data_IF_996039222397
#
_entry.id   IF_996039222397
#
_cell.length_a   1.000
_cell.length_b   1.000
_cell.length_c   1.000
_cell.angle_alpha   90.00
_cell.angle_beta   90.00
_cell.angle_gamma   90.00
#
_symmetry.space_group_name_H-M   'P 1'
#
loop_
_entity.id
_entity.type
_entity.pdbx_description
1 polymer ?
#
# COMPACT_ATOMS: atom_id res chain seq x y z
N UNK A 1 19.93 24.27 -9.06
CA UNK A 1 21.03 24.13 -8.94
C UNK A 1 20.96 22.59 -8.34
N UNK A 2 20.62 21.65 -8.91
CA UNK A 2 20.41 20.34 -8.52
C UNK A 2 21.18 19.24 -8.90
N UNK A 3 22.05 19.27 -8.02
CA UNK A 3 23.19 17.99 -7.66
C UNK A 3 22.16 16.45 -7.80
N UNK A 4 22.56 16.13 -9.25
CA UNK A 4 22.66 14.71 -9.73
C UNK A 4 23.26 13.74 -8.93
N UNK A 5 22.46 13.15 -7.81
CA UNK A 5 23.15 12.34 -7.09
C UNK A 5 23.08 10.96 -8.28
N UNK A 6 23.84 10.76 -9.16
CA UNK A 6 24.10 9.35 -9.96
C UNK A 6 25.12 8.59 -8.84
N UNK A 7 25.16 8.00 -7.85
CA UNK A 7 26.11 7.41 -7.53
C UNK A 7 26.40 5.82 -7.33
N UNK A 8 26.96 5.16 -8.08
CA UNK A 8 27.22 3.91 -7.84
C UNK A 8 27.58 3.30 -6.68
N UNK A 9 27.63 2.52 -5.98
CA UNK A 9 28.45 2.31 -4.94
C UNK A 9 28.44 0.29 -4.90
N UNK A 10 29.58 0.61 -5.26
CA UNK A 10 30.79 -1.03 -5.09
C UNK A 10 30.77 -1.79 -4.01
N UNK A 11 29.97 -2.90 -4.11
CA UNK A 11 30.86 -3.80 -3.14
C UNK A 11 31.75 -4.72 -3.66
N UNK A 12 32.31 -5.21 -2.53
CA UNK A 12 34.08 -6.07 -2.71
C UNK A 12 33.40 -7.41 -3.29
N UNK A 13 31.92 -7.53 -3.91
CA UNK A 13 31.30 -8.80 -4.54
C UNK A 13 31.29 -8.67 -5.94
N UNK A 14 31.07 -7.47 -6.61
CA UNK A 14 30.96 -6.98 -7.87
C UNK A 14 29.77 -7.28 -8.31
N UNK A 15 28.86 -7.07 -6.95
CA UNK A 15 27.33 -6.23 -7.29
C UNK A 15 27.17 -4.93 -7.34
N UNK A 16 26.49 -4.56 -8.40
CA UNK A 16 26.75 -2.98 -8.44
C UNK A 16 24.80 -2.59 -7.84
N UNK A 17 24.90 -2.02 -6.99
CA UNK A 17 23.54 -1.26 -6.60
C UNK A 17 23.32 -0.21 -7.92
N UNK A 18 22.55 -0.07 -8.83
CA UNK A 18 22.04 0.64 -9.33
C UNK A 18 20.94 1.30 -9.36
N UNK A 19 20.99 2.24 -8.30
CA UNK A 19 19.79 3.49 -8.05
C UNK A 19 19.37 4.61 -9.41
N UNK A 20 18.50 4.00 -10.30
CA UNK A 20 17.74 4.95 -11.29
C UNK A 20 16.86 5.78 -10.68
N UNK A 21 17.24 7.37 -11.08
CA UNK A 21 16.16 7.97 -9.75
C UNK A 21 14.81 8.07 -10.45
N UNK A 22 15.08 7.04 -11.88
CA UNK A 22 13.23 7.08 -13.21
C UNK A 22 12.57 6.44 -12.44
N UNK A 23 13.33 4.88 -11.98
CA UNK A 23 12.44 3.97 -11.45
C UNK A 23 12.28 3.73 -9.87
N UNK A 24 13.48 4.34 -9.37
CA UNK A 24 13.70 4.40 -7.65
C UNK A 24 12.56 4.50 -7.15
N UNK A 25 11.83 4.05 -6.25
CA UNK A 25 10.70 4.70 -5.16
C UNK A 25 11.11 3.99 -3.90
N UNK A 26 10.82 5.18 -2.87
CA UNK A 26 11.13 5.05 -1.60
C UNK A 26 10.06 3.72 -0.75
N UNK A 27 8.67 3.86 -1.02
CA UNK A 27 7.47 3.23 -0.67
C UNK A 27 7.73 1.88 -0.64
N UNK A 28 8.47 1.34 -1.32
CA UNK A 28 7.80 -0.45 -0.61
C UNK A 28 9.48 -0.84 0.73
N UNK A 29 9.78 0.29 0.88
CA UNK A 29 11.09 0.35 1.80
C UNK A 29 10.47 0.94 3.62
N UNK A 30 9.18 1.70 2.98
CA UNK A 30 9.24 2.94 4.52
C UNK A 30 7.45 2.27 4.41
N UNK A 31 6.50 1.94 3.91
CA UNK A 31 5.19 2.33 3.73
C UNK A 31 4.55 0.48 4.04
N UNK A 32 3.85 0.90 4.50
CA UNK A 32 2.27 -0.47 4.86
C UNK A 32 1.08 0.36 4.28
N UNK A 33 0.66 -0.29 3.19
CA UNK A 33 -0.75 0.56 2.68
C UNK A 33 -1.78 -0.63 2.81
N UNK A 34 -3.03 -0.21 3.29
CA UNK A 34 -4.34 -1.26 3.65
C UNK A 34 -5.57 -1.04 2.92
N UNK A 35 -6.08 -2.24 2.01
CA UNK A 35 -7.33 -1.77 2.06
C UNK A 35 -8.49 -2.13 3.30
N UNK A 36 -9.80 -1.72 3.54
CA UNK A 36 -10.45 -1.50 4.40
C UNK A 36 -10.77 -3.07 4.67
N UNK A 37 -10.82 -3.90 3.64
CA UNK A 37 -11.08 -5.48 4.38
C UNK A 37 -9.73 -6.02 4.92
N UNK A 38 -8.43 -5.40 4.74
CA UNK A 38 -7.50 -5.63 4.88
C UNK A 38 -6.48 -6.20 4.00
N UNK A 39 -6.62 -6.23 2.94
CA UNK A 39 -5.73 -6.48 1.75
C UNK A 39 -4.06 -5.60 1.86
N UNK A 40 -3.44 -6.27 2.28
CA UNK A 40 -2.38 -5.04 2.31
C UNK A 40 -1.42 -4.92 0.16
N UNK A 41 -1.22 -3.73 0.25
CA UNK A 41 -0.42 -3.54 -1.11
C UNK A 41 0.78 -2.84 -1.14
N UNK A 42 1.52 -2.90 -2.14
CA UNK A 42 2.83 -2.09 -1.96
C UNK A 42 2.98 -0.64 -1.82
N UNK A 43 1.88 -0.07 -3.12
CA UNK A 43 1.14 0.56 -2.77
C UNK A 43 0.09 1.39 -3.24
N UNK A 44 -1.00 2.96 -3.14
CA UNK A 44 -2.11 2.89 -3.30
C UNK A 44 -2.48 2.68 -5.04
N UNK A 45 -0.99 3.46 -5.68
CA UNK A 45 -1.26 3.63 -6.96
C UNK A 45 -0.64 2.29 -8.21
N UNK A 46 -0.35 1.42 -7.79
CA UNK A 46 0.16 0.69 -7.70
C UNK A 46 -1.10 -0.51 -9.34
N UNK A 47 -0.85 -1.03 -10.32
CA UNK A 47 -1.40 -1.83 -11.45
C UNK A 47 -1.30 -3.02 -11.44
N UNK A 48 -2.08 -4.03 -11.91
CA UNK A 48 -1.72 -5.23 -11.95
C UNK A 48 -2.28 -6.21 -10.91
N UNK A 49 -2.01 -5.50 -9.83
CA UNK A 49 -1.73 -5.89 -8.75
C UNK A 49 -2.24 -5.54 -7.91
N UNK A 50 -3.75 -4.74 -8.21
CA UNK A 50 -4.41 -4.31 -7.28
C UNK A 50 -4.97 -4.88 -6.18
N UNK A 51 -5.72 -5.78 -6.28
CA UNK A 51 -6.08 -7.11 -4.91
C UNK A 51 -5.39 -6.95 -3.93
N UNK A 52 -4.21 -6.99 -4.02
CA UNK A 52 -2.83 -7.34 -2.46
C UNK A 52 -1.67 -7.82 -2.91
N UNK A 53 -0.55 -7.79 -2.38
CA UNK A 53 0.53 -8.70 -2.16
C UNK A 53 -0.05 -10.33 -2.35
N UNK A 54 0.59 -10.84 -3.14
CA UNK A 54 0.23 -12.69 -3.72
C UNK A 54 1.30 -12.78 -2.42
N UNK A 55 0.87 -14.21 -2.10
CA UNK A 55 1.57 -15.28 -0.79
C UNK A 55 3.03 -15.95 -1.68
N UNK A 56 2.11 -16.31 -2.86
CA UNK A 56 3.75 -17.26 -3.71
C UNK A 56 3.68 -17.04 -4.89
N UNK A 57 3.75 -16.06 -5.53
CA UNK A 57 3.88 -15.57 -6.54
C UNK A 57 5.08 -14.28 -6.56
N UNK A 58 6.25 -14.23 -7.27
CA UNK A 58 6.87 -13.43 -7.68
C UNK A 58 6.40 -12.15 -8.22
N UNK A 59 6.88 -11.32 -8.26
CA UNK A 59 6.19 -10.17 -9.65
C UNK A 59 6.63 -10.38 -10.93
N UNK A 60 7.35 -10.88 -11.09
CA UNK A 60 7.55 -11.41 -12.93
C UNK A 60 6.25 -12.78 -13.57
N UNK A 61 6.51 -13.14 -12.41
CA UNK A 61 5.66 -14.83 -12.25
C UNK A 61 3.88 -14.08 -12.50
N UNK A 62 3.66 -12.74 -12.63
CA UNK A 62 2.26 -12.48 -12.49
C UNK A 62 1.32 -12.35 -13.96
N UNK A 63 0.81 -13.14 -13.97
CA UNK A 63 -0.13 -12.63 -15.51
C UNK A 63 -1.80 -12.78 -15.31
N UNK A 64 -2.48 -12.23 -15.79
CA UNK A 64 -3.88 -12.42 -16.17
C UNK A 64 -4.47 -14.01 -15.89
N UNK A 65 -3.67 -14.95 -16.31
CA UNK A 65 -3.89 -16.38 -16.13
C UNK A 65 -4.12 -16.45 -14.37
N UNK A 66 -2.88 -16.28 -13.80
CA UNK A 66 -2.69 -16.56 -12.32
C UNK A 66 -2.63 -15.84 -11.04
N UNK A 67 -2.87 -14.67 -11.77
CA UNK A 67 -3.71 -13.37 -10.33
C UNK A 67 -5.20 -13.51 -10.96
N UNK A 68 -5.42 -13.76 -10.08
CA UNK A 68 -6.85 -13.96 -10.16
C UNK A 68 -7.68 -13.52 -9.05
N UNK A 69 -9.18 -13.68 -8.91
CA UNK A 69 -10.01 -12.84 -7.73
C UNK A 69 -9.51 -14.81 -6.61
N UNK A 70 -9.13 -15.80 -7.00
CA UNK A 70 -8.78 -16.70 -5.83
C UNK A 70 -7.51 -16.60 -5.66
N UNK A 71 -6.64 -16.13 -6.31
CA UNK A 71 -5.22 -15.40 -6.06
C UNK A 71 -4.88 -15.52 -4.06
N UNK A 72 -4.45 -16.42 -3.34
CA UNK A 72 -4.23 -16.15 -1.89
C UNK A 72 -3.26 -14.80 -1.90
N UNK A 73 -4.20 -13.71 -1.28
CA UNK A 73 -3.43 -12.27 -0.95
C UNK A 73 -3.12 -12.09 0.81
N UNK A 74 -1.90 -11.69 0.91
CA UNK A 74 -1.69 -11.26 2.78
C UNK A 74 -2.84 -10.33 2.88
N UNK A 75 -3.46 -10.47 3.59
CA UNK A 75 -4.89 -9.71 4.46
C UNK A 75 -4.39 -10.00 6.25
N UNK A 76 -4.29 -8.61 6.57
CA UNK A 76 -3.84 -7.92 7.63
C UNK A 76 -4.96 -8.48 8.59
N UNK A 77 -6.47 -8.68 8.20
CA UNK A 77 -7.06 -9.43 9.22
C UNK A 77 -6.61 -10.87 9.57
N UNK A 78 -5.58 -11.57 9.33
CA UNK A 78 -5.28 -13.11 9.51
C UNK A 78 -3.56 -13.26 9.31
N UNK A 79 -3.36 -12.17 8.85
CA UNK A 79 -1.78 -12.37 8.72
C UNK A 79 -0.72 -11.44 9.13
N UNK A 80 0.05 -11.53 9.60
CA UNK A 80 1.52 -11.16 10.25
C UNK A 80 1.58 -9.87 9.73
N UNK A 81 1.93 -8.56 10.16
CA UNK A 81 2.47 -7.54 9.29
C UNK A 81 4.23 -7.60 8.97
N UNK A 82 4.58 -8.34 10.00
CA UNK A 82 5.93 -9.08 9.73
C UNK A 82 6.29 -9.97 8.54
N UNK A 83 5.26 -10.98 8.42
CA UNK A 83 5.68 -12.04 6.92
C UNK A 83 5.33 -11.41 5.96
N UNK A 84 4.46 -10.32 5.83
CA UNK A 84 4.19 -9.63 4.81
C UNK A 84 5.05 -8.58 4.45
N UNK A 85 5.65 -7.55 5.36
CA UNK A 85 7.04 -7.00 5.46
C UNK A 85 8.46 -7.77 4.32
N UNK A 86 8.52 -9.10 4.73
CA UNK A 86 9.49 -9.38 4.22
C UNK A 86 9.19 -10.53 3.96
N UNK A 87 7.99 -10.51 3.14
CA UNK A 87 7.34 -11.65 1.97
C UNK A 87 8.65 -11.69 0.74
N UNK A 88 8.44 -13.31 0.35
CA UNK A 88 9.41 -12.97 -1.00
C UNK A 88 9.14 -12.22 -2.16
N UNK A 89 7.91 -11.90 -2.17
CA UNK A 89 7.24 -10.72 -2.82
C UNK A 89 7.97 -9.79 -2.66
N UNK A 90 7.36 -9.15 -1.61
CA UNK A 90 8.21 -7.95 -0.93
C UNK A 90 9.74 -7.84 -0.86
N UNK A 91 10.72 -8.89 -1.06
CA UNK A 91 11.45 -8.66 -1.35
C UNK A 91 12.29 -8.62 -2.42
N UNK A 92 11.63 -9.53 -3.43
CA UNK A 92 11.72 -9.46 -4.93
C UNK A 92 11.68 -8.16 -5.72
N UNK A 93 10.23 -7.20 -5.44
CA UNK A 93 9.82 -5.98 -5.34
C UNK A 93 10.94 -5.29 -5.09
N UNK A 94 11.60 -5.24 -3.85
CA UNK A 94 12.36 -4.05 -3.75
C UNK A 94 13.87 -4.61 -4.32
N UNK A 95 14.20 -5.92 -4.93
CA UNK A 95 15.55 -5.77 -5.61
C UNK A 95 15.53 -5.41 -6.90
N UNK A 96 14.33 -5.46 -7.41
CA UNK A 96 14.18 -5.02 -8.55
C UNK A 96 14.18 -3.04 -8.87
N UNK A 97 13.49 -2.92 -7.83
CA UNK A 97 14.27 -0.91 -7.16
C UNK A 97 15.35 -0.88 -7.26
N UNK A 98 16.23 -1.65 -6.15
CA UNK A 98 17.80 -1.42 -6.06
C UNK A 98 18.83 -1.79 -7.41
N UNK A 99 17.79 -2.67 -8.56
CA UNK A 99 18.86 -2.72 -9.52
C UNK A 99 18.52 -1.77 -10.55
N UNK A 100 17.32 -0.80 -10.24
CA UNK A 100 17.16 0.32 -11.08
C UNK A 100 16.37 -0.34 -12.29
N UNK A 101 15.43 -1.41 -12.35
CA UNK A 101 14.47 -2.14 -12.93
C UNK A 101 13.13 -1.90 -13.21
N UNK A 102 12.88 -1.43 -14.65
CA UNK A 102 11.42 -0.74 -14.68
C UNK A 102 10.33 -1.97 -14.40
N UNK A 103 9.41 -1.19 -13.05
CA UNK A 103 8.51 -2.25 -12.61
C UNK A 103 7.27 -1.78 -13.55
N UNK A 104 6.09 -2.97 -14.71
CA UNK A 104 5.00 -2.50 -15.18
C UNK A 104 3.86 -2.41 -14.05
N UNK A 105 3.99 -2.72 -12.92
CA UNK A 105 3.26 -2.13 -11.87
C UNK A 105 3.22 -1.26 -11.25
N UNK A 106 4.15 0.15 -11.53
CA UNK A 106 4.73 1.53 -11.02
C UNK A 106 4.32 2.35 -12.64
N UNK A 107 3.66 1.86 -13.83
CA UNK A 107 3.29 2.42 -14.70
C UNK A 107 2.49 3.74 -14.40
N UNK A 108 1.68 3.44 -13.63
CA UNK A 108 0.67 4.70 -13.51
C UNK A 108 1.67 6.33 -13.10
N UNK A 109 2.78 6.03 -11.99
CA UNK A 109 3.36 7.01 -11.30
C UNK A 109 4.46 7.74 -13.17
N UNK A 110 4.95 6.35 -13.73
CA UNK A 110 5.32 6.97 -15.42
C UNK A 110 4.47 8.03 -16.21
N UNK A 111 3.61 7.59 -16.02
CA UNK A 111 2.55 7.67 -17.13
C UNK A 111 2.48 9.47 -16.65
N UNK A 112 2.24 10.18 -15.17
CA UNK A 112 1.92 10.90 -14.67
C UNK A 112 2.83 11.98 -14.72
N UNK A 113 4.58 11.16 -14.93
CA UNK A 113 5.45 11.98 -14.78
C UNK A 113 5.83 12.28 -16.55
N UNK A 114 5.68 11.58 -16.89
CA UNK A 114 5.91 11.74 -18.50
C UNK A 114 4.47 12.61 -18.83
N UNK A 115 3.75 12.64 -18.48
CA UNK A 115 2.47 13.67 -18.67
C UNK A 115 3.04 15.89 -17.88
N UNK A 116 4.00 16.02 -17.35
CA UNK A 116 4.94 16.99 -16.57
C UNK A 116 3.68 17.09 -15.38
N UNK A 117 3.11 16.07 -14.90
CA UNK A 117 2.55 15.51 -13.66
C UNK A 117 3.75 15.67 -12.41
N UNK A 118 3.58 15.64 -11.13
CA UNK A 118 4.35 15.20 -10.06
C UNK A 118 3.48 13.84 -9.71
N UNK A 119 3.92 12.61 -9.67
CA UNK A 119 3.56 11.69 -9.44
C UNK A 119 3.57 11.56 -7.73
N UNK A 120 3.03 10.40 -7.22
CA UNK A 120 3.18 9.69 -6.12
C UNK A 120 4.52 9.45 -5.21
N UNK A 121 5.10 8.52 -6.50
CA UNK A 121 6.79 8.40 -6.06
C UNK A 121 7.28 9.79 -6.20
N UNK A 122 7.50 10.77 -7.33
CA UNK A 122 8.58 11.95 -6.58
C UNK A 122 8.25 12.52 -5.05
N UNK A 123 7.07 12.70 -4.87
CA UNK A 123 6.34 13.45 -3.93
C UNK A 123 7.11 12.23 -2.24
N UNK A 124 6.80 10.99 -2.29
CA UNK A 124 7.48 10.23 -1.57
C UNK A 124 9.06 10.26 -1.69
N UNK A 125 9.30 10.15 -3.04
CA UNK A 125 11.04 10.11 -2.34
C UNK A 125 11.54 11.62 -2.21
N UNK A 126 11.38 12.74 -2.02
CA UNK A 126 11.21 14.01 -1.93
C UNK A 126 11.02 13.81 -0.29
N UNK A 127 9.90 13.12 0.19
CA UNK A 127 10.02 13.15 1.56
C UNK A 127 10.66 12.10 2.78
N UNK A 128 11.54 11.11 2.19
CA UNK A 128 11.26 9.71 2.61
C UNK A 128 13.26 9.17 2.17
N UNK A 129 12.92 9.45 0.96
CA UNK A 129 14.24 9.00 0.34
C UNK A 129 15.89 9.52 1.19
N UNK A 130 16.04 10.76 1.52
CA UNK A 130 17.24 10.89 2.32
C UNK A 130 17.56 10.45 3.69
N UNK A 131 16.42 9.76 4.23
CA UNK A 131 16.51 9.15 5.56
C UNK A 131 16.63 7.37 5.21
N UNK A 132 16.23 7.10 4.32
CA UNK A 132 16.57 5.57 3.78
C UNK A 132 17.75 5.07 2.83
N UNK A 133 18.13 6.07 2.10
CA UNK A 133 19.11 6.25 1.39
C UNK A 133 20.12 5.15 2.31
N UNK A 134 21.43 5.74 3.40
CA UNK A 134 21.46 5.02 3.97
C UNK A 134 21.73 3.87 4.49
N UNK A 135 20.23 3.05 4.31
CA UNK A 135 20.05 1.58 4.60
C UNK A 135 19.74 0.89 3.26
N UNK A 136 19.90 1.79 2.29
CA UNK A 136 19.07 0.90 1.06
C UNK A 136 20.82 -0.07 0.68
N UNK A 137 22.09 0.35 1.08
CA UNK A 137 22.65 -0.90 0.64
C UNK A 137 22.77 -2.63 1.79
N UNK A 138 22.71 -1.95 2.93
CA UNK A 138 22.54 -3.27 4.09
C UNK A 138 20.81 -3.57 3.06
N UNK A 139 20.20 -3.40 3.08
CA UNK A 139 18.77 -4.13 2.08
C UNK A 139 18.85 -4.46 0.86
N UNK A 140 19.61 -4.00 0.09
CA UNK A 140 20.65 -4.77 -1.03
C UNK A 140 21.52 -5.99 -0.59
N UNK A 141 22.39 -6.10 0.33
CA UNK A 141 22.88 -7.02 0.68
C UNK A 141 22.41 -8.25 1.17
N UNK A 142 21.13 -8.05 1.78
CA UNK A 142 19.88 -8.82 2.38
C UNK A 142 18.77 -9.58 1.67
N UNK A 143 19.46 -9.09 0.08
CA UNK A 143 18.04 -9.41 -0.84
C UNK A 143 17.19 -9.12 -0.32
N UNK A 144 16.84 -7.81 -0.21
CA UNK A 144 15.31 -6.80 -0.16
C UNK A 144 15.02 -6.43 1.21
N UNK A 145 15.58 -7.52 2.49
CA UNK A 145 15.42 -7.37 3.16
C UNK A 145 15.56 -6.41 4.44
N UNK A 146 14.50 -5.84 5.03
CA UNK A 146 14.33 -4.55 5.62
C UNK A 146 14.28 -5.04 7.04
N UNK A 147 15.13 -4.50 7.98
CA UNK A 147 14.72 -4.67 9.15
C UNK A 147 14.05 -4.08 10.32
N UNK A 148 13.84 -2.64 9.62
CA UNK A 148 12.74 -1.65 10.20
C UNK A 148 11.45 -2.42 9.53
N UNK A 149 10.58 -1.79 10.70
CA UNK A 149 9.18 -1.63 10.22
C UNK A 149 8.63 -0.52 9.52
N UNK A 150 7.42 -1.10 8.91
CA UNK A 150 6.70 0.07 7.65
C UNK A 150 6.64 1.32 8.99
N UNK A 151 7.73 2.48 8.71
CA UNK A 151 7.40 4.38 9.17
C UNK A 151 6.18 4.76 8.80
N UNK A 152 5.73 4.60 7.82
CA UNK A 152 4.85 5.59 7.19
C UNK A 152 3.34 4.38 7.01
N UNK A 153 2.07 4.53 7.47
CA UNK A 153 0.56 3.66 7.53
C UNK A 153 0.03 4.45 7.06
N UNK A 154 -0.45 3.79 5.93
CA UNK A 154 -1.56 4.32 5.00
C UNK A 154 -2.58 3.10 5.11
N UNK A 155 -3.70 3.13 6.44
CA UNK A 155 -4.75 2.31 6.69
C UNK A 155 -5.46 2.89 6.09
N UNK A 156 -6.14 2.15 5.53
CA UNK A 156 -7.99 2.23 5.39
C UNK A 156 -8.84 1.22 6.65
N UNK A 157 -9.60 1.99 7.21
CA UNK A 157 -9.81 1.55 8.82
C UNK A 157 -11.09 0.72 8.36
N UNK A 158 -11.96 1.30 6.88
CA UNK A 158 -13.63 0.57 7.00
C UNK A 158 -13.83 1.52 5.46
N UNK A 159 -15.25 0.86 5.09
CA UNK A 159 -15.73 2.18 3.98
C UNK A 159 -17.06 2.50 4.43
N UNK A 160 -17.59 2.49 5.79
CA UNK A 160 -18.34 3.15 6.05
C UNK A 160 -18.12 4.48 6.02
N UNK A 161 -18.88 5.37 5.47
CA UNK A 161 -19.62 6.68 4.84
C UNK A 161 -21.05 6.91 5.32
N UNK A 162 -20.53 8.20 5.12
CA UNK A 162 -22.38 8.99 5.09
C UNK A 162 -22.07 10.17 3.97
N UNK A 163 -20.95 10.02 3.20
CA UNK A 163 -21.07 11.21 2.02
C UNK A 163 -21.40 10.04 0.64
N UNK A 164 -21.79 10.77 -0.35
CA UNK A 164 -21.79 10.38 -1.43
C UNK A 164 -21.16 11.23 -2.98
N UNK A 165 -19.80 11.57 -2.67
CA UNK A 165 -18.60 11.95 -3.36
C UNK A 165 -18.88 11.32 -5.01
N UNK A 166 -19.11 12.09 -5.51
CA UNK A 166 -19.25 12.04 -6.89
C UNK A 166 -18.18 11.68 -7.67
N UNK A 167 -16.22 11.60 -7.00
CA UNK A 167 -15.08 10.69 -7.60
C UNK A 167 -15.26 9.40 -6.51
N UNK A 168 -15.63 9.10 -5.94
CA UNK A 168 -16.02 7.97 -5.03
C UNK A 168 -16.50 6.62 -5.73
N UNK A 169 -16.00 5.90 -4.87
CA UNK A 169 -16.83 3.97 -6.04
C UNK A 169 -17.30 3.32 -4.36
N UNK A 170 -17.69 2.42 -5.10
CA UNK A 170 -18.86 1.37 -4.21
C UNK A 170 -17.59 0.49 -3.29
N UNK A 171 -16.70 0.26 -3.77
CA UNK A 171 -15.18 -0.20 -2.96
C UNK A 171 -15.17 0.57 -1.87
N UNK A 172 -14.83 1.70 -2.49
CA UNK A 172 -14.39 2.89 -0.98
C UNK A 172 -15.15 3.16 -0.14
N UNK A 173 -16.80 3.11 -0.30
CA UNK A 173 -17.60 4.52 0.29
C UNK A 173 -19.21 3.47 0.30
N UNK A 174 -19.55 3.05 1.82
CA UNK A 174 -21.04 2.13 1.86
C UNK A 174 -21.61 3.07 1.73
N UNK A 175 -22.14 4.25 1.31
CA UNK A 175 -23.36 4.91 0.77
C UNK A 175 -23.12 4.95 -0.70
N UNK A 176 -21.76 4.89 -1.28
CA UNK A 176 -21.80 4.34 -3.29
C UNK A 176 -22.47 3.00 -3.07
N UNK A 177 -21.80 2.35 -2.65
CA UNK A 177 -22.47 0.38 -2.57
C UNK A 177 -23.72 0.71 -2.62
N UNK A 178 -24.53 1.58 -1.59
CA UNK A 178 -26.18 1.40 -2.00
C UNK A 178 -26.81 1.74 -2.53
N UNK A 179 -26.06 3.36 -3.06
CA UNK A 179 -26.60 3.97 -4.42
C UNK A 179 -26.66 3.07 -5.48
N UNK A 180 -25.26 2.27 -6.02
CA UNK A 180 -24.66 1.91 -6.92
C UNK A 180 -25.91 0.49 -6.95
N UNK A 181 -25.53 -0.13 -6.09
CA UNK A 181 -26.93 -1.50 -5.84
C UNK A 181 -28.28 -1.28 -6.25
N UNK A 182 -28.45 -0.18 -5.59
CA UNK A 182 -30.10 0.62 -6.25
C UNK A 182 -30.30 0.37 -7.82
N UNK A 183 -29.36 0.87 -8.45
CA UNK A 183 -29.16 0.88 -9.85
C UNK A 183 -29.12 0.58 -10.63
N UNK A 184 -28.48 -1.23 -9.96
CA UNK A 184 -28.24 -2.41 -10.46
C UNK A 184 -29.48 -3.09 -9.99
N UNK A 185 -30.03 -2.89 -9.35
CA UNK A 185 -31.46 -3.67 -9.04
C UNK A 185 -32.88 -3.06 -10.38
N UNK A 186 -32.11 -2.05 -10.26
CA UNK A 186 -33.97 -1.30 -11.62
C UNK A 186 -32.75 -1.73 -13.23
N UNK A 187 -32.01 -2.34 -13.12
CA UNK A 187 -31.11 -2.66 -14.50
C UNK A 187 -30.72 -1.03 -15.47
N UNK A 188 -30.33 -0.44 -14.45
CA UNK A 188 -29.43 0.36 -14.67
C UNK A 188 -27.70 -0.06 -14.62
N UNK A 189 -26.92 0.10 -15.18
CA UNK A 189 -25.46 -0.27 -14.89
C UNK A 189 -24.51 0.32 -15.30
N UNK A 190 -23.59 0.85 -14.56
CA UNK A 190 -22.09 1.80 -15.53
C UNK A 190 -20.94 0.64 -15.30
N UNK A 191 -20.94 0.22 -16.45
CA UNK A 191 -19.38 -0.72 -16.72
C UNK A 191 -18.82 -0.52 -15.95
N UNK A 192 -18.21 1.12 -15.81
CA UNK A 192 -16.76 1.16 -15.46
C UNK A 192 -16.70 1.06 -14.02
N UNK A 193 -17.89 0.79 -13.08
CA UNK A 193 -17.97 1.12 -12.01
C UNK A 193 -18.13 -0.77 -11.14
N UNK A 194 -18.25 -1.72 -12.28
CA UNK A 194 -18.97 -2.99 -12.32
C UNK A 194 -17.94 -3.71 -11.39
N UNK A 195 -16.57 -3.82 -11.75
CA UNK A 195 -15.56 -4.12 -10.91
C UNK A 195 -15.50 -3.83 -9.60
N UNK A 196 -15.83 -2.80 -9.15
CA UNK A 196 -15.64 -2.03 -7.76
C UNK A 196 -16.82 -2.37 -7.09
N UNK A 197 -17.74 -2.36 -7.67
CA UNK A 197 -18.80 -3.10 -7.26
C UNK A 197 -19.20 -4.65 -7.11
N UNK A 198 -18.75 -5.25 -7.28
CA UNK A 198 -18.47 -6.81 -7.13
C UNK A 198 -17.30 -7.16 -5.97
N UNK A 199 -16.18 -6.30 -6.05
CA UNK A 199 -15.49 -6.50 -5.01
C UNK A 199 -15.87 -5.61 -3.66
N UNK A 200 -17.03 -5.05 -3.76
CA UNK A 200 -17.70 -4.67 -2.37
C UNK A 200 -18.49 -5.47 -2.06
N UNK A 201 -19.27 -6.34 -2.79
CA UNK A 201 -20.03 -7.32 -2.17
C UNK A 201 -19.89 -8.91 -2.16
N UNK A 202 -18.42 -8.96 -2.59
CA UNK A 202 -17.86 -9.91 -2.17
C UNK A 202 -16.79 -10.38 -0.91
N UNK A 203 -16.84 -8.86 -0.29
CA UNK A 203 -16.39 -9.13 0.99
C UNK A 203 -16.94 -8.42 1.99
N UNK A 204 -16.90 -9.69 3.44
CA UNK A 204 -17.78 -9.88 4.69
C UNK A 204 -17.69 -8.45 5.37
N UNK A 205 -18.41 -8.44 6.38
CA UNK A 205 -19.04 -7.39 6.68
C UNK A 205 -17.73 -6.73 7.59
N UNK A 206 -17.22 -7.45 8.00
CA UNK A 206 -15.73 -6.96 9.00
C UNK A 206 -14.72 -5.97 8.31
N UNK A 207 -14.17 -5.16 9.15
CA UNK A 207 -13.09 -3.85 8.56
C UNK A 207 -12.52 -4.32 9.90
N UNK A 208 -10.98 -3.76 9.08
CA UNK A 208 -9.81 -3.58 10.16
C UNK A 208 -9.99 -2.94 11.37
N UNK A 209 -10.95 -1.99 11.31
CA UNK A 209 -11.24 -1.05 12.50
C UNK A 209 -12.23 -2.01 13.70
N UNK A 210 -12.38 -3.25 13.10
CA UNK A 210 -13.19 -4.11 14.28
C UNK A 210 -12.30 -5.44 14.34
N UNK A 211 -11.01 -5.92 13.67
CA UNK A 211 -10.51 -6.47 13.80
C UNK A 211 -8.95 -6.52 15.35
N UNK A 212 -9.44 -7.11 16.17
CA UNK A 212 -8.69 -7.33 17.51
C UNK A 212 -7.03 -7.58 17.21
N UNK A 213 -7.06 -8.38 16.36
CA UNK A 213 -5.77 -9.02 15.59
C UNK A 213 -5.02 -7.72 14.98
N UNK A 214 -5.23 -7.07 14.05
CA UNK A 214 -4.91 -6.13 13.21
C UNK A 214 -4.41 -4.89 14.49
N UNK A 215 -5.28 -4.51 15.39
CA UNK A 215 -5.01 -3.65 16.17
C UNK A 215 -3.65 -3.55 16.72
N UNK A 216 -4.07 -5.03 17.57
CA UNK A 216 -2.65 -5.43 18.22
C UNK A 216 -1.23 -5.20 17.22
N UNK A 217 -1.44 -5.24 16.33
CA UNK A 217 -0.06 -5.18 15.72
C UNK A 217 0.49 -4.07 15.52
N UNK A 218 -0.51 -3.41 15.16
CA UNK A 218 -0.18 -1.76 15.27
C UNK A 218 0.02 -1.34 16.16
N UNK A 219 -0.47 -1.49 17.46
CA UNK A 219 0.31 -0.90 18.74
C UNK A 219 1.22 -1.65 19.23
N UNK A 220 1.65 -2.65 18.74
CA UNK A 220 3.17 -3.13 19.19
C UNK A 220 4.05 -2.93 18.17
N UNK A 221 3.97 -2.10 17.32
CA UNK A 221 4.68 -1.57 15.97
C UNK A 221 5.11 -0.01 16.14
N UNK A 222 3.95 0.71 16.86
CA UNK A 222 3.80 2.08 17.07
C UNK A 222 5.14 3.44 16.73
N UNK A 223 6.10 2.13 17.59
CA UNK A 223 7.80 3.15 18.23
C UNK A 223 8.17 3.49 16.65
N UNK A 224 8.19 2.60 15.65
CA UNK A 224 8.12 2.42 14.43
C UNK A 224 8.16 3.89 13.22
N UNK A 225 6.43 3.68 13.94
CA UNK A 225 6.39 5.04 13.09
C UNK A 225 6.44 6.60 13.19
N UNK A 226 6.37 6.96 12.10
CA UNK A 226 6.36 8.37 11.27
C UNK A 226 5.35 9.12 10.62
N UNK A 227 4.66 8.52 10.15
CA UNK A 227 3.61 8.94 9.66
C UNK A 227 2.44 7.89 9.57
N UNK A 228 1.61 8.68 10.16
CA UNK A 228 -0.35 7.74 9.69
C UNK A 228 -0.92 8.32 9.17
N UNK A 229 -1.65 7.85 7.90
CA UNK A 229 -2.86 8.31 7.16
C UNK A 229 -3.81 7.54 7.05
N UNK A 230 -4.77 7.75 8.28
CA UNK A 230 -5.81 7.01 8.17
C UNK A 230 -7.02 7.28 6.89
N UNK A 231 -7.11 6.48 6.46
CA UNK A 231 -8.19 6.89 4.49
C UNK A 231 -9.76 5.78 5.24
N UNK A 232 -10.85 5.66 4.48
CA UNK A 232 -11.51 5.05 4.17
C UNK A 232 -12.95 5.69 3.25
N UNK A 233 -13.77 5.40 4.19
CA UNK A 233 -15.34 5.96 3.45
C UNK A 233 -15.35 7.68 4.28
N UNK A 234 -15.80 7.51 5.25
CA UNK A 234 -15.25 8.81 6.46
C UNK A 234 -15.06 8.28 7.92
N UNK A 235 -13.96 8.55 8.19
CA UNK A 235 -12.61 7.83 9.35
C UNK A 235 -14.08 8.09 10.56
N UNK A 236 -14.54 9.41 10.41
CA UNK A 236 -15.32 9.87 11.80
C UNK A 236 -16.78 9.56 11.80
N UNK A 237 -17.27 8.63 10.89
CA UNK A 237 -18.76 8.06 10.61
C UNK A 237 -18.42 6.46 10.93
N UNK A 238 -17.21 5.75 11.27
CA UNK A 238 -16.98 4.51 11.73
C UNK A 238 -16.60 4.55 13.48
N UNK A 239 -17.70 4.74 14.37
CA UNK A 239 -17.63 4.59 15.89
C UNK A 239 -16.33 3.42 16.38
N UNK A 240 -15.79 2.41 15.66
CA UNK A 240 -14.63 1.53 15.50
C UNK A 240 -13.37 2.21 15.22
N UNK A 241 -13.34 2.67 14.38
CA UNK A 241 -12.28 3.83 13.94
C UNK A 241 -12.09 4.82 14.54
N UNK A 242 -12.66 5.38 15.10
CA UNK A 242 -12.67 6.76 16.08
C UNK A 242 -11.94 6.01 17.56
N UNK A 243 -12.76 4.91 18.12
CA UNK A 243 -12.07 4.25 19.77
C UNK A 243 -10.74 3.74 19.01
N UNK A 244 -10.67 3.07 17.69
CA UNK A 244 -8.90 2.91 17.49
C UNK A 244 -7.40 3.89 17.39
N UNK A 245 -8.18 5.04 17.25
CA UNK A 245 -7.54 6.16 16.82
C UNK A 245 -6.86 7.35 18.04
N UNK A 246 -8.33 6.90 19.03
CA UNK A 246 -8.21 7.76 20.24
C UNK A 246 -7.14 6.68 21.35
N UNK A 247 -7.37 5.36 21.07
CA UNK A 247 -6.41 4.54 21.57
C UNK A 247 -4.87 4.88 20.91
N UNK A 248 -4.55 5.02 20.04
CA UNK A 248 -3.41 5.43 19.77
C UNK A 248 -2.79 6.76 20.73
N UNK A 249 -3.70 7.64 20.42
CA UNK A 249 -3.55 9.01 21.27
C UNK A 249 -3.13 8.91 22.41
N UNK A 250 -3.54 7.64 23.42
CA UNK A 250 -3.20 7.42 24.25
C UNK A 250 -2.15 6.73 24.91
N UNK A 251 -1.39 6.25 24.06
CA UNK A 251 0.30 5.26 24.22
C UNK A 251 1.20 6.55 24.22
N UNK A 252 1.05 7.39 24.15
CA UNK A 252 2.52 8.61 24.46
C UNK A 252 2.98 8.83 22.91
N UNK A 253 2.75 7.50 22.09
CA UNK A 253 3.73 7.73 20.63
C UNK A 253 2.81 8.18 19.73
N UNK A 254 1.88 9.35 19.85
CA UNK A 254 1.44 10.57 18.78
C UNK A 254 1.86 11.27 18.55
N UNK A 255 2.49 12.13 19.72
CA UNK A 255 3.39 12.81 19.47
C UNK A 255 4.38 13.12 18.35
N UNK A 256 5.02 11.81 18.19
CA UNK A 256 5.95 11.42 17.51
C UNK A 256 5.64 11.09 15.78
N UNK A 257 4.26 10.98 15.64
CA UNK A 257 3.90 10.71 14.67
C UNK A 257 3.30 11.74 13.46
#
# INVERSE_FOLDING_TARGET
MDRKISGSISDTKGHNMNIDDKNFCVVPFVQLNTRGKGDARVCCSITGIERGIPKELLLDEITSENYSAETPVYNLMNDSIADLWNSDFMKDFRMKMLNGEYIPACEFCHRMEASGLTSKRIGKNKRFKEKTLPLLQKYYERNGHVDIMPQWWEIRLSTKCNLSCIMCTPGLSSMMYKEYSKWEKQGKSIPMMQGALDIAKDGGQEYLSSSKFFKKQIMDNLEHCLFMEFRGGEVFADKPSVKFIDSIGDTGYAKNI
#
